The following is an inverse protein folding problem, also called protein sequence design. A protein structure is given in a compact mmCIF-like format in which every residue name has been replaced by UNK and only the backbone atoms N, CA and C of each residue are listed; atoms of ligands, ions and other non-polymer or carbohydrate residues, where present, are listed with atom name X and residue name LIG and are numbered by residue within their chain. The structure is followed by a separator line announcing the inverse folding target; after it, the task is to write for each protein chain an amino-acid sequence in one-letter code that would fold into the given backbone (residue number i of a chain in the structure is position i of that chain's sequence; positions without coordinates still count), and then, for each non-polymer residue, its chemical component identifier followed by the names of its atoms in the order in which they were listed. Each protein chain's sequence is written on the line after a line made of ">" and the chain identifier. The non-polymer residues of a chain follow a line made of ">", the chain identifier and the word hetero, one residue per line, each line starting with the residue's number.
data_IF_914190367012
#
_entry.id   IF_914190367012
#
_cell.length_a   1.000
_cell.length_b   1.000
_cell.length_c   1.000
_cell.angle_alpha   90.00
_cell.angle_beta   90.00
_cell.angle_gamma   90.00
#
_symmetry.space_group_name_H-M   'P 1'
#
loop_
_entity.id
_entity.type
_entity.pdbx_description
1 polymer ?
#
# COMPACT_ATOMS: atom_id res chain seq x y z
N UNK A 1 48.15 -6.99 -102.33
CA UNK A 1 47.00 -7.40 -103.78
C UNK A 1 46.19 -6.89 -103.05
N UNK A 2 45.19 -5.94 -103.29
CA UNK A 2 43.99 -5.55 -103.34
C UNK A 2 43.13 -6.82 -103.46
N UNK A 3 41.51 -6.48 -103.57
CA UNK A 3 40.64 -5.37 -102.57
C UNK A 3 39.73 -6.62 -102.68
N UNK A 4 38.71 -6.11 -101.65
CA UNK A 4 36.89 -5.50 -102.47
C UNK A 4 36.00 -5.85 -101.53
N UNK A 5 35.40 -4.15 -101.00
CA UNK A 5 34.32 -4.29 -100.78
C UNK A 5 32.83 -4.57 -99.79
N UNK A 6 32.44 -4.33 -99.02
CA UNK A 6 31.27 -3.75 -98.80
C UNK A 6 30.80 -2.88 -97.61
N UNK A 7 30.96 -1.65 -97.69
CA UNK A 7 30.26 -0.74 -96.53
C UNK A 7 28.76 -0.27 -97.04
N UNK A 8 28.18 -0.81 -95.76
CA UNK A 8 26.68 0.22 -95.86
C UNK A 8 26.09 0.65 -94.47
N UNK A 9 26.14 1.81 -94.39
CA UNK A 9 25.93 2.87 -93.38
C UNK A 9 25.51 2.64 -91.97
N UNK A 10 26.37 3.21 -91.31
CA UNK A 10 26.12 4.56 -90.16
C UNK A 10 24.92 4.92 -89.84
N UNK A 11 24.77 4.98 -88.46
CA UNK A 11 24.75 6.49 -87.23
C UNK A 11 25.55 6.15 -86.19
N UNK A 12 26.03 7.33 -85.95
CA UNK A 12 26.73 7.70 -84.60
C UNK A 12 25.50 7.45 -83.14
N UNK A 13 26.88 7.58 -82.14
CA UNK A 13 26.32 7.95 -81.17
C UNK A 13 27.62 8.71 -80.46
N UNK A 14 27.54 9.35 -79.61
CA UNK A 14 28.68 10.33 -79.05
C UNK A 14 28.88 10.25 -77.48
N UNK A 15 30.14 10.95 -77.19
CA UNK A 15 30.98 11.33 -75.99
C UNK A 15 29.83 11.70 -75.54
N UNK A 16 30.02 11.26 -73.86
CA UNK A 16 29.27 11.78 -72.83
C UNK A 16 30.02 11.49 -71.06
N UNK A 17 29.82 12.95 -70.46
CA UNK A 17 30.49 12.98 -69.50
C UNK A 17 30.14 12.15 -67.67
N UNK A 18 31.12 12.92 -67.27
CA UNK A 18 31.16 12.12 -65.52
C UNK A 18 29.41 12.63 -64.96
N UNK A 19 29.12 11.54 -64.62
CA UNK A 19 27.38 11.67 -63.71
C UNK A 19 27.99 11.83 -62.33
N UNK A 20 27.16 13.74 -61.69
CA UNK A 20 26.89 13.51 -60.59
C UNK A 20 26.43 12.57 -59.30
N UNK A 21 26.62 12.57 -58.02
CA UNK A 21 25.56 11.51 -57.27
C UNK A 21 24.00 12.08 -56.74
N UNK A 22 23.41 11.66 -56.64
CA UNK A 22 22.14 11.24 -56.67
C UNK A 22 22.00 11.32 -55.28
N UNK A 23 20.82 12.41 -54.83
CA UNK A 23 19.98 12.27 -53.32
C UNK A 23 18.82 11.23 -53.50
N UNK A 24 18.78 11.38 -51.69
CA UNK A 24 17.59 10.20 -51.50
C UNK A 24 16.37 10.87 -51.58
N UNK A 25 15.40 9.57 -51.56
CA UNK A 25 13.84 10.07 -51.69
C UNK A 25 12.81 10.68 -50.73
N UNK A 26 11.92 10.67 -50.90
CA UNK A 26 11.06 11.46 -49.66
C UNK A 26 9.96 10.93 -48.70
N UNK A 27 9.76 9.59 -49.37
CA UNK A 27 8.66 8.72 -48.93
C UNK A 27 9.40 8.08 -47.31
N UNK A 28 10.49 8.10 -46.76
CA UNK A 28 10.53 7.26 -45.71
C UNK A 28 10.66 8.22 -44.64
N UNK A 29 10.79 9.85 -44.56
CA UNK A 29 10.79 10.77 -43.44
C UNK A 29 9.18 11.00 -43.14
N UNK A 30 7.98 10.72 -43.68
CA UNK A 30 6.82 10.67 -43.55
C UNK A 30 6.31 9.82 -42.59
N UNK A 31 6.73 8.28 -42.82
CA UNK A 31 6.39 7.40 -42.00
C UNK A 31 7.05 7.30 -40.48
N UNK A 32 8.32 8.00 -40.37
CA UNK A 32 8.87 7.76 -39.13
C UNK A 32 8.27 9.30 -38.42
N UNK A 33 7.69 10.02 -38.82
CA UNK A 33 6.93 11.37 -37.55
C UNK A 33 5.93 10.97 -37.33
N UNK A 34 5.45 10.11 -38.35
CA UNK A 34 3.69 9.23 -37.76
C UNK A 34 3.62 8.69 -36.34
N UNK A 35 5.02 7.41 -36.26
CA UNK A 35 5.42 6.47 -35.58
C UNK A 35 5.58 7.66 -34.25
N UNK A 36 6.47 8.48 -34.22
CA UNK A 36 7.11 9.19 -33.14
C UNK A 36 5.62 9.69 -32.40
N UNK A 37 5.12 10.74 -33.14
CA UNK A 37 3.63 11.21 -32.44
C UNK A 37 2.91 10.38 -31.50
N UNK A 38 2.55 9.16 -32.30
CA UNK A 38 1.94 8.36 -31.75
C UNK A 38 2.51 7.95 -30.01
N UNK A 39 4.30 7.76 -30.19
CA UNK A 39 4.13 6.97 -28.94
C UNK A 39 4.29 8.10 -27.68
N UNK A 40 4.72 9.71 -28.11
CA UNK A 40 4.18 10.44 -27.22
C UNK A 40 2.91 10.45 -26.68
N UNK A 41 1.69 10.47 -27.11
CA UNK A 41 0.56 10.18 -26.67
C UNK A 41 0.06 9.73 -26.26
N UNK A 42 0.47 8.27 -26.23
CA UNK A 42 0.67 6.73 -25.23
C UNK A 42 0.83 7.02 -24.33
N UNK A 43 2.36 7.59 -23.76
CA UNK A 43 3.16 8.07 -23.12
C UNK A 43 2.14 8.74 -21.95
N UNK A 44 1.70 9.97 -22.53
CA UNK A 44 0.63 10.91 -21.92
C UNK A 44 -0.64 9.77 -21.11
N UNK A 45 -1.34 9.49 -21.96
CA UNK A 45 -2.27 8.61 -21.79
C UNK A 45 -2.09 7.81 -20.73
N UNK A 46 -0.65 7.52 -20.37
CA UNK A 46 -0.66 5.92 -19.43
C UNK A 46 -0.22 6.37 -17.90
N UNK A 47 0.24 7.96 -18.08
CA UNK A 47 0.46 8.48 -16.83
C UNK A 47 -0.57 9.17 -16.04
N UNK A 48 -1.65 9.55 -16.95
CA UNK A 48 -2.80 10.17 -16.49
C UNK A 48 -3.71 9.15 -15.99
N UNK A 49 -4.00 7.77 -17.11
CA UNK A 49 -4.95 6.67 -16.42
C UNK A 49 -4.31 6.21 -15.32
N UNK A 50 -3.07 6.11 -14.77
CA UNK A 50 -2.45 5.88 -13.61
C UNK A 50 -2.78 6.33 -12.49
N UNK A 51 -2.49 7.76 -12.65
CA UNK A 51 -2.88 8.86 -11.53
C UNK A 51 -4.24 8.83 -11.21
N UNK A 52 -5.39 8.48 -12.05
CA UNK A 52 -6.79 8.51 -12.23
C UNK A 52 -7.37 7.20 -11.48
N UNK A 53 -6.44 6.04 -11.18
CA UNK A 53 -7.33 4.74 -11.16
C UNK A 53 -6.83 4.11 -8.99
N UNK A 54 -5.71 5.30 -9.10
CA UNK A 54 -5.45 5.10 -7.75
C UNK A 54 -5.34 6.24 -6.48
N UNK A 55 -6.20 6.95 -6.61
CA UNK A 55 -6.82 8.33 -6.11
C UNK A 55 -5.97 9.15 -5.18
N UNK A 56 -4.23 9.41 -6.15
CA UNK A 56 -3.31 10.02 -5.64
C UNK A 56 -3.58 11.43 -5.83
N UNK A 57 -2.81 12.03 -4.76
CA UNK A 57 -2.69 13.46 -4.33
C UNK A 57 -2.36 14.58 -5.82
N UNK A 58 -3.48 14.98 -6.39
CA UNK A 58 -3.51 15.88 -7.43
C UNK A 58 -2.31 16.46 -7.63
N UNK A 59 -1.27 17.01 -6.92
CA UNK A 59 -0.10 17.77 -7.22
C UNK A 59 0.86 16.40 -7.45
N UNK A 60 1.01 14.88 -7.48
CA UNK A 60 1.30 14.03 -8.00
C UNK A 60 1.24 13.90 -9.34
N UNK A 61 -0.03 14.23 -10.05
CA UNK A 61 0.13 13.96 -11.26
C UNK A 61 0.49 15.45 -12.51
N UNK A 62 0.07 16.45 -11.62
CA UNK A 62 0.57 17.82 -12.49
C UNK A 62 2.17 17.51 -11.95
N UNK A 63 2.74 17.04 -11.00
CA UNK A 63 4.37 16.55 -11.51
C UNK A 63 4.70 15.82 -12.28
N UNK A 64 3.83 14.33 -12.80
CA UNK A 64 4.03 13.94 -13.24
C UNK A 64 4.00 14.21 -14.81
N UNK A 65 3.27 15.02 -15.40
CA UNK A 65 2.99 15.68 -16.58
C UNK A 65 3.80 16.95 -16.56
N UNK A 66 4.34 17.56 -15.96
CA UNK A 66 5.53 18.41 -16.11
C UNK A 66 6.69 18.19 -16.39
N UNK A 67 6.81 16.84 -16.22
CA UNK A 67 7.94 15.80 -16.19
C UNK A 67 8.16 15.60 -17.47
N UNK A 68 6.91 15.28 -18.04
CA UNK A 68 6.92 14.68 -19.51
C UNK A 68 6.92 15.88 -20.64
N UNK A 69 6.25 16.59 -19.87
CA UNK A 69 5.99 18.22 -21.08
C UNK A 69 7.23 18.43 -21.00
N UNK A 70 8.16 18.47 -19.76
CA UNK A 70 9.43 19.05 -19.94
C UNK A 70 10.58 18.69 -20.83
N UNK A 71 10.27 17.40 -20.45
CA UNK A 71 10.92 15.72 -21.23
C UNK A 71 10.55 16.40 -22.67
N UNK A 72 9.42 16.38 -23.24
CA UNK A 72 8.88 16.58 -24.46
C UNK A 72 9.55 17.83 -25.21
N UNK A 73 9.49 19.21 -24.28
CA UNK A 73 9.86 20.78 -25.01
C UNK A 73 11.02 20.73 -24.87
N UNK A 74 11.99 19.46 -24.42
CA UNK A 74 13.60 19.51 -24.60
C UNK A 74 14.07 19.13 -25.71
N UNK A 75 13.54 17.69 -26.09
CA UNK A 75 13.33 17.05 -27.29
C UNK A 75 12.51 17.62 -28.41
N UNK A 76 11.34 18.74 -28.01
CA UNK A 76 10.98 19.29 -29.64
C UNK A 76 11.65 20.35 -29.93
N UNK A 77 12.40 21.55 -28.45
CA UNK A 77 13.25 22.67 -28.99
C UNK A 77 14.44 22.54 -29.46
N UNK A 78 14.80 21.00 -29.28
CA UNK A 78 16.01 20.60 -30.23
C UNK A 78 15.94 20.30 -31.68
N UNK A 79 14.70 20.07 -32.34
CA UNK A 79 14.66 20.41 -33.79
C UNK A 79 14.62 21.45 -34.53
N UNK A 80 13.62 22.80 -33.84
CA UNK A 80 14.11 24.07 -34.26
C UNK A 80 15.44 24.45 -34.45
N UNK A 81 16.78 24.02 -33.87
CA UNK A 81 17.65 24.87 -33.42
C UNK A 81 18.82 23.88 -34.56
N UNK A 82 18.50 22.58 -35.21
CA UNK A 82 19.56 21.55 -35.71
C UNK A 82 19.34 21.19 -37.26
N UNK A 83 19.06 21.96 -37.99
CA UNK A 83 19.30 22.03 -39.42
C UNK A 83 20.30 21.94 -40.13
N UNK A 84 21.44 22.18 -39.17
CA UNK A 84 22.66 22.36 -39.58
C UNK A 84 23.66 21.54 -38.76
N UNK A 85 23.67 20.34 -38.55
CA UNK A 85 24.95 19.59 -38.33
C UNK A 85 24.83 18.23 -37.96
N UNK A 86 24.95 17.14 -39.01
CA UNK A 86 24.59 15.89 -38.85
C UNK A 86 25.99 15.88 -37.52
N UNK A 87 25.92 15.06 -36.28
CA UNK A 87 27.48 14.66 -35.65
C UNK A 87 26.37 12.87 -35.30
N UNK A 88 26.32 11.60 -35.45
CA UNK A 88 25.96 10.34 -35.30
C UNK A 88 26.43 9.91 -33.84
N UNK A 89 27.01 11.28 -33.54
CA UNK A 89 27.30 10.66 -31.98
C UNK A 89 26.00 11.05 -30.73
N UNK A 90 25.49 12.01 -31.41
CA UNK A 90 24.50 12.58 -30.43
C UNK A 90 23.26 11.88 -29.98
N UNK A 91 23.06 10.43 -30.86
CA UNK A 91 21.89 9.55 -31.05
C UNK A 91 22.33 8.80 -30.04
N UNK A 92 23.50 8.31 -29.87
CA UNK A 92 23.56 7.40 -28.91
C UNK A 92 23.13 8.09 -27.49
N UNK A 93 23.79 8.90 -27.41
CA UNK A 93 23.79 10.29 -26.00
C UNK A 93 22.35 10.20 -25.78
N UNK A 94 21.83 10.77 -26.33
CA UNK A 94 20.14 10.80 -26.42
C UNK A 94 18.87 9.31 -25.58
N UNK A 95 19.54 7.89 -26.41
CA UNK A 95 19.32 7.12 -26.13
C UNK A 95 19.62 6.94 -24.90
N UNK A 96 20.74 7.14 -24.15
CA UNK A 96 21.36 6.88 -22.52
C UNK A 96 21.05 7.31 -21.77
N UNK A 97 20.50 8.72 -22.15
CA UNK A 97 19.88 9.83 -20.91
C UNK A 97 18.57 9.33 -21.11
N UNK A 98 17.52 8.87 -22.19
CA UNK A 98 16.78 8.63 -22.18
C UNK A 98 16.11 7.36 -21.20
N UNK A 99 17.29 6.14 -20.79
CA UNK A 99 17.29 4.88 -20.97
C UNK A 99 17.65 5.54 -19.23
N UNK A 100 18.29 6.36 -19.08
CA UNK A 100 19.19 6.24 -17.25
C UNK A 100 17.98 7.40 -16.33
N UNK A 101 17.05 8.22 -17.25
CA UNK A 101 15.84 8.68 -16.66
C UNK A 101 14.67 7.60 -16.42
N UNK A 102 14.12 7.06 -17.69
CA UNK A 102 12.96 6.09 -16.76
C UNK A 102 13.63 4.89 -16.21
N UNK A 103 15.32 4.65 -16.15
CA UNK A 103 15.70 3.76 -14.83
C UNK A 103 15.44 4.14 -13.09
N UNK A 104 15.65 5.48 -13.36
CA UNK A 104 15.71 6.19 -11.99
C UNK A 104 14.34 6.72 -11.90
N UNK A 105 13.35 7.09 -12.95
CA UNK A 105 12.01 7.12 -12.09
C UNK A 105 11.21 5.88 -11.40
N UNK A 106 11.90 4.57 -12.15
CA UNK A 106 11.14 3.43 -11.65
C UNK A 106 11.70 2.83 -10.29
N UNK A 107 13.34 3.57 -10.56
CA UNK A 107 13.70 3.30 -9.16
C UNK A 107 13.34 4.19 -8.30
N UNK A 108 13.22 5.36 -8.21
CA UNK A 108 12.30 6.09 -6.96
C UNK A 108 10.76 5.68 -6.88
N UNK A 109 10.28 5.30 -8.34
CA UNK A 109 8.84 4.31 -7.34
C UNK A 109 9.13 3.13 -6.68
N UNK A 110 9.91 2.26 -7.08
CA UNK A 110 9.76 1.39 -6.06
C UNK A 110 10.62 1.61 -4.60
N UNK A 111 11.24 2.41 -4.91
CA UNK A 111 11.42 2.91 -3.08
C UNK A 111 10.61 3.34 -2.44
N UNK A 112 10.23 4.58 -3.04
CA UNK A 112 8.72 4.80 -2.30
C UNK A 112 7.55 4.19 -1.99
N UNK A 113 6.97 3.01 -3.22
CA UNK A 113 6.28 2.05 -2.90
C UNK A 113 6.83 0.82 -1.56
N UNK A 114 8.01 0.92 -1.90
CA UNK A 114 8.56 -0.19 -0.46
C UNK A 114 8.60 0.81 0.60
N UNK A 115 9.16 2.20 0.51
CA UNK A 115 8.90 2.66 2.11
C UNK A 115 7.46 2.95 2.53
N UNK A 116 6.62 3.24 1.85
CA UNK A 116 5.11 3.10 1.87
C UNK A 116 4.44 1.90 2.60
N UNK A 117 4.75 0.41 1.88
CA UNK A 117 4.12 -0.70 2.09
C UNK A 117 5.37 -1.10 3.77
N UNK A 118 6.38 -0.75 3.73
CA UNK A 118 7.04 -1.23 4.87
C UNK A 118 6.68 -0.30 6.39
N UNK A 119 6.49 1.50 5.99
CA UNK A 119 6.05 1.95 7.06
C UNK A 119 5.26 1.65 7.65
N UNK A 120 4.18 1.57 6.44
CA UNK A 120 2.63 1.53 7.06
C UNK A 120 2.44 -0.10 7.71
N UNK A 121 3.05 -0.94 6.61
CA UNK A 121 3.30 -2.32 7.72
C UNK A 121 3.71 -2.48 9.21
N UNK A 122 5.28 -2.22 9.83
CA UNK A 122 5.35 -2.00 10.89
C UNK A 122 4.31 -1.18 11.84
N UNK A 123 4.30 0.01 11.94
CA UNK A 123 3.17 0.77 12.43
C UNK A 123 1.82 0.11 12.74
N UNK A 124 1.32 -0.30 11.67
CA UNK A 124 -0.27 -1.56 11.77
C UNK A 124 0.49 -2.44 12.58
N UNK A 125 1.15 -3.44 12.53
CA UNK A 125 1.25 -4.37 12.97
C UNK A 125 1.41 -4.49 14.68
N UNK A 126 2.68 -3.48 14.79
CA UNK A 126 2.75 -3.21 16.54
C UNK A 126 1.37 -2.62 17.21
N UNK A 127 1.04 -1.76 16.37
CA UNK A 127 -0.37 -1.36 17.03
C UNK A 127 -1.44 -2.31 17.24
N UNK A 128 -1.49 -3.40 16.40
CA UNK A 128 -2.34 -4.50 16.22
C UNK A 128 -1.68 -5.64 17.39
N UNK A 129 -0.46 -5.28 17.61
CA UNK A 129 -0.31 -6.53 18.70
C UNK A 129 -0.64 -5.85 19.81
N UNK A 130 0.17 -4.59 20.35
CA UNK A 130 -0.66 -4.06 21.49
C UNK A 130 -1.86 -3.61 21.83
N UNK A 131 -2.69 -4.05 20.93
CA UNK A 131 -3.98 -4.16 21.05
C UNK A 131 -5.21 -5.20 21.12
N UNK A 132 -4.11 -6.54 20.88
CA UNK A 132 -4.18 -7.75 21.33
C UNK A 132 -4.01 -7.99 22.30
N UNK A 133 -2.82 -7.86 23.02
CA UNK A 133 -2.28 -7.68 24.33
C UNK A 133 -3.36 -6.88 25.23
N UNK A 134 -3.25 -5.73 24.91
CA UNK A 134 -4.38 -4.93 25.73
C UNK A 134 -5.89 -5.42 25.89
N UNK A 135 -6.46 -5.92 25.20
CA UNK A 135 -7.70 -6.69 25.02
C UNK A 135 -7.57 -7.90 25.79
N UNK A 136 -6.40 -8.90 25.98
CA UNK A 136 -6.34 -9.96 26.95
C UNK A 136 -6.49 -9.56 28.10
N UNK A 137 -5.74 -8.31 28.46
CA UNK A 137 -5.36 -7.90 30.00
C UNK A 137 -7.21 -7.73 30.82
N UNK A 138 -7.30 -6.48 29.84
CA UNK A 138 -8.54 -5.66 30.22
C UNK A 138 -9.79 -6.79 30.51
N UNK A 139 -10.04 -8.05 29.55
CA UNK A 139 -10.69 -9.44 29.77
C UNK A 139 -10.65 -10.07 31.04
N UNK A 140 -9.07 -10.33 30.82
CA UNK A 140 -8.56 -11.11 31.83
C UNK A 140 -9.28 -10.48 33.66
N UNK A 141 -8.69 -9.22 33.45
CA UNK A 141 -9.13 -8.32 34.47
C UNK A 141 -10.77 -8.24 34.93
N UNK A 142 -11.69 -8.22 33.65
CA UNK A 142 -13.74 -7.60 34.18
C UNK A 142 -13.58 -9.29 34.77
N UNK A 143 -13.28 -10.17 34.54
CA UNK A 143 -13.20 -11.73 34.49
C UNK A 143 -12.71 -12.12 35.77
N UNK A 144 -11.93 -11.26 36.38
CA UNK A 144 -11.32 -11.75 37.92
C UNK A 144 -11.74 -10.91 38.75
N UNK A 145 -11.90 -12.02 40.23
CA UNK A 145 -12.64 -11.00 41.24
C UNK A 145 -12.31 -11.61 42.60
N UNK A 146 -12.38 -11.40 43.49
CA UNK A 146 -12.31 -11.57 44.84
C UNK A 146 -12.79 -11.69 46.00
N UNK A 147 -13.83 -12.30 46.85
CA UNK A 147 -14.57 -11.73 47.78
C UNK A 147 -14.50 -10.83 48.48
N UNK A 148 -13.14 -10.61 49.26
CA UNK A 148 -12.81 -9.34 50.40
C UNK A 148 -12.63 -7.90 49.35
N UNK A 149 -12.27 -8.24 48.01
CA UNK A 149 -11.95 -6.79 47.39
C UNK A 149 -13.51 -6.55 46.43
N UNK A 150 -14.25 -7.37 46.28
CA UNK A 150 -14.93 -7.76 44.87
C UNK A 150 -15.99 -6.45 44.16
N UNK A 151 -15.98 -5.23 45.29
CA UNK A 151 -16.18 -3.91 45.28
C UNK A 151 -15.41 -3.16 44.15
N UNK A 152 -13.93 -3.11 45.12
CA UNK A 152 -13.05 -2.65 44.26
C UNK A 152 -12.89 -3.46 42.97
N UNK A 153 -12.66 -4.83 42.66
CA UNK A 153 -12.56 -4.96 41.60
C UNK A 153 -13.04 -5.28 40.35
N UNK A 154 -14.44 -4.88 40.57
CA UNK A 154 -15.14 -4.25 39.95
C UNK A 154 -15.82 -3.17 39.75
N UNK A 155 -15.00 -2.14 40.35
CA UNK A 155 -14.76 -0.96 40.50
C UNK A 155 -13.89 -0.22 38.74
N UNK A 156 -13.03 -1.23 39.21
CA UNK A 156 -11.35 -0.72 38.06
C UNK A 156 -11.70 -2.01 37.34
N UNK A 157 -12.60 -2.92 37.10
CA UNK A 157 -13.34 -3.37 36.11
C UNK A 157 -13.64 -2.66 34.83
N UNK A 158 -14.98 -1.88 36.19
CA UNK A 158 -16.11 -0.83 35.41
C UNK A 158 -15.26 0.61 34.57
N UNK A 159 -13.86 0.68 35.28
CA UNK A 159 -13.00 1.75 34.19
C UNK A 159 -12.12 1.68 32.98
N UNK A 160 -12.30 0.30 32.68
CA UNK A 160 -12.51 0.00 31.21
C UNK A 160 -13.61 -0.36 30.45
N UNK A 161 -14.88 -0.12 30.82
CA UNK A 161 -15.82 -0.19 30.19
C UNK A 161 -16.55 0.59 29.59
N UNK A 162 -17.08 0.31 28.31
CA UNK A 162 -17.60 1.52 27.88
C UNK A 162 -19.35 1.36 27.21
N UNK A 163 -19.86 1.90 26.73
CA UNK A 163 -21.25 1.83 26.60
C UNK A 163 -22.55 0.95 27.29
N UNK A 164 -23.05 0.10 26.32
CA UNK A 164 -24.51 -0.79 26.67
C UNK A 164 -23.66 -1.81 27.65
N UNK A 165 -22.33 -2.62 27.60
CA UNK A 165 -21.11 -3.04 28.11
C UNK A 165 -21.10 -2.45 30.16
N UNK A 166 -21.00 -1.78 29.28
CA UNK A 166 -20.99 -1.00 31.07
C UNK A 166 -22.09 -0.99 32.46
N UNK A 167 -23.00 -0.43 31.24
CA UNK A 167 -24.29 -0.63 32.06
C UNK A 167 -24.87 -2.19 32.35
N UNK A 168 -24.75 -2.69 31.60
CA UNK A 168 -25.07 -4.53 31.49
C UNK A 168 -24.09 -5.01 33.08
N UNK A 169 -22.82 -4.57 32.82
CA UNK A 169 -22.10 -5.72 33.70
C UNK A 169 -22.28 -4.73 35.20
N UNK A 170 -22.54 -3.59 34.98
CA UNK A 170 -22.84 -2.90 36.27
C UNK A 170 -23.83 -3.35 36.95
N UNK A 171 -25.11 -3.83 36.15
CA UNK A 171 -26.23 -4.01 36.46
C UNK A 171 -25.98 -5.78 37.32
N UNK A 172 -25.11 -6.45 36.17
CA UNK A 172 -25.24 -7.88 36.76
C UNK A 172 -24.38 -7.96 38.07
N UNK A 173 -23.24 -7.42 37.97
CA UNK A 173 -22.53 -7.55 39.05
C UNK A 173 -22.63 -6.74 40.79
N UNK A 174 -23.73 -5.81 40.54
CA UNK A 174 -24.29 -5.56 41.82
C UNK A 174 -25.26 -5.88 42.65
N UNK A 175 -26.60 -6.90 41.24
CA UNK A 175 -27.30 -7.39 41.83
C UNK A 175 -27.00 -9.03 42.20
N UNK A 176 -26.27 -9.43 41.30
CA UNK A 176 -25.64 -10.87 41.57
C UNK A 176 -24.45 -11.31 42.04
N UNK A 177 -23.09 -10.65 41.49
CA UNK A 177 -21.75 -10.96 41.66
C UNK A 177 -21.59 -10.92 42.85
N UNK A 178 -21.74 -9.15 43.26
CA UNK A 178 -20.91 -9.06 44.41
C UNK A 178 -21.67 -10.06 45.82
N UNK A 179 -23.39 -9.53 45.75
CA UNK A 179 -23.55 -10.29 46.81
C UNK A 179 -23.69 -12.15 46.89
N UNK A 180 -23.27 -12.47 45.96
CA UNK A 180 -22.76 -14.03 45.47
C UNK A 180 -21.13 -14.43 45.85
N UNK A 181 -20.54 -13.43 45.58
CA UNK A 181 -18.96 -13.67 45.95
C UNK A 181 -18.70 -13.43 47.14
N UNK A 182 -19.51 -12.84 48.34
CA UNK A 182 -19.32 -12.13 49.56
C UNK A 182 -20.04 -13.76 50.48
N UNK A 183 -21.19 -14.14 49.57
CA UNK A 183 -21.59 -15.06 50.50
C UNK A 183 -21.43 -16.55 50.46
N UNK A 184 -20.73 -16.46 48.98
CA UNK A 184 -19.78 -17.65 48.85
C UNK A 184 -18.36 -17.51 49.27
N UNK A 185 -17.96 -16.67 49.52
CA UNK A 185 -16.13 -16.68 49.59
C UNK A 185 -15.65 -17.04 48.69
N UNK A 186 -16.46 -17.05 47.26
CA UNK A 186 -15.96 -16.76 45.86
C UNK A 186 -14.77 -15.74 45.40
N UNK A 187 -13.56 -16.52 45.07
CA UNK A 187 -12.73 -15.94 43.98
C UNK A 187 -12.58 -16.57 42.64
N UNK A 188 -12.51 -15.78 41.88
CA UNK A 188 -12.01 -15.95 39.92
C UNK A 188 -10.85 -15.16 39.36
N UNK A 189 -10.19 -16.04 39.11
CA UNK A 189 -8.84 -15.28 38.69
C UNK A 189 -8.61 -16.09 37.28
N UNK A 190 -8.99 -15.31 36.47
CA UNK A 190 -8.44 -15.20 34.62
C UNK A 190 -7.22 -14.87 33.88
N UNK A 191 -6.90 -15.16 33.21
CA UNK A 191 -5.64 -14.94 32.30
C UNK A 191 -5.54 -15.32 30.76
N UNK A 192 -5.39 -14.40 30.10
CA UNK A 192 -5.84 -14.70 28.20
C UNK A 192 -4.57 -15.36 28.31
N UNK A 193 -4.53 -17.07 27.69
CA UNK A 193 -3.94 -17.83 27.15
C UNK A 193 -3.22 -17.55 25.49
N UNK A 194 -4.41 -16.80 25.35
CA UNK A 194 -3.59 -16.51 23.62
C UNK A 194 -4.55 -15.13 23.46
N UNK A 195 -4.34 -14.34 22.24
CA UNK A 195 -5.34 -13.66 21.75
C UNK A 195 -5.12 -13.77 20.55
N UNK A 196 -6.37 -13.27 19.70
CA UNK A 196 -6.11 -13.06 18.03
C UNK A 196 -6.79 -11.88 17.22
N UNK A 197 -6.05 -10.96 16.27
CA UNK A 197 -6.78 -9.96 15.98
C UNK A 197 -7.75 -10.22 14.88
N UNK A 198 -9.17 -9.50 15.26
CA UNK A 198 -9.92 -10.39 14.10
C UNK A 198 -10.10 -8.68 12.84
N UNK A 199 -10.25 -7.64 13.28
CA UNK A 199 -9.80 -5.92 13.17
C UNK A 199 -9.33 -5.41 13.81
N UNK A 200 -8.68 -4.07 13.19
CA UNK A 200 -8.00 -3.37 14.48
C UNK A 200 -7.85 -2.05 13.65
N UNK A 201 -8.59 -1.16 13.40
CA UNK A 201 -8.92 0.44 13.01
C UNK A 201 -8.04 1.40 14.11
N UNK A 202 -8.66 2.89 13.59
CA UNK A 202 -7.62 3.70 14.69
C UNK A 202 -8.34 4.13 16.13
N UNK A 203 -10.10 3.56 16.00
CA UNK A 203 -10.54 4.11 16.78
C UNK A 203 -11.41 2.74 17.57
N UNK A 204 -11.13 1.69 16.78
CA UNK A 204 -12.14 0.46 17.37
C UNK A 204 -10.91 -0.62 16.44
N UNK A 205 -11.39 -2.01 17.93
CA UNK A 205 -10.77 -3.09 17.05
C UNK A 205 -11.76 -4.59 17.70
N UNK A 206 -11.21 -5.28 17.03
CA UNK A 206 -11.65 -6.79 17.26
C UNK A 206 -10.86 -7.46 17.36
N UNK A 207 -10.96 -8.56 19.04
CA UNK A 207 -10.10 -9.53 19.33
C UNK A 207 -10.73 -10.49 19.87
N UNK A 208 -10.09 -12.20 19.62
CA UNK A 208 -10.52 -13.13 20.25
C UNK A 208 -9.74 -13.09 21.27
N UNK A 209 -10.34 -13.93 22.30
CA UNK A 209 -9.27 -13.57 23.93
C UNK A 209 -9.72 -14.99 24.10
N UNK A 210 -8.70 -16.10 24.21
CA UNK A 210 -8.57 -17.17 24.80
C UNK A 210 -7.51 -17.07 26.21
N UNK A 211 -8.90 -17.78 27.01
CA UNK A 211 -8.59 -17.39 28.72
C UNK A 211 -8.52 -18.62 29.32
N UNK A 212 -7.90 -19.28 30.24
CA UNK A 212 -7.83 -19.57 31.47
C UNK A 212 -8.07 -18.96 32.82
N UNK A 213 -8.36 -20.14 33.60
CA UNK A 213 -8.30 -19.37 35.14
C UNK A 213 -8.69 -20.60 35.90
N UNK A 214 -9.10 -20.25 37.38
CA UNK A 214 -8.98 -20.91 38.08
C UNK A 214 -10.33 -20.62 38.94
N UNK A 215 -11.28 -20.79 39.77
CA UNK A 215 -12.42 -20.56 40.75
C UNK A 215 -11.84 -21.09 41.89
N UNK A 216 -12.39 -20.62 43.10
CA UNK A 216 -12.34 -21.19 44.53
C UNK A 216 -13.38 -20.80 45.37
N UNK A 217 -13.68 -21.21 46.52
CA UNK A 217 -14.61 -20.92 46.56
C UNK A 217 -14.98 -21.47 48.60
N UNK A 218 -15.61 -20.74 49.95
CA UNK A 218 -15.27 -21.45 50.97
C UNK A 218 -16.35 -22.79 51.39
N UNK A 219 -17.37 -23.39 49.97
CA UNK A 219 -17.97 -24.44 49.79
C UNK A 219 -17.20 -25.89 49.37
N UNK A 220 -16.08 -24.94 48.24
CA UNK A 220 -15.25 -25.77 47.46
C UNK A 220 -13.78 -25.16 47.13
N UNK A 221 -13.11 -25.45 48.53
CA UNK A 221 -11.33 -24.77 48.57
C UNK A 221 -10.30 -24.94 47.42
N UNK A 222 -10.97 -26.57 47.10
CA UNK A 222 -9.76 -26.40 45.57
C UNK A 222 -10.04 -26.26 44.13
N UNK A 223 -9.11 -25.17 44.13
CA UNK A 223 -9.12 -24.64 42.56
C UNK A 223 -9.32 -25.07 41.64
N UNK A 224 -10.57 -25.40 40.58
CA UNK A 224 -11.49 -25.64 39.69
C UNK A 224 -10.98 -25.14 38.80
N UNK A 225 -10.19 -25.46 37.42
CA UNK A 225 -9.80 -24.48 36.09
C UNK A 225 -10.77 -24.53 35.12
N UNK A 226 -11.12 -23.57 34.80
CA UNK A 226 -11.53 -22.50 33.51
C UNK A 226 -11.10 -22.28 32.60
N UNK A 227 -11.88 -22.63 31.42
CA UNK A 227 -11.25 -22.36 29.85
C UNK A 227 -12.65 -21.65 30.10
N UNK A 228 -12.05 -20.16 29.15
CA UNK A 228 -13.41 -19.55 27.96
C UNK A 228 -12.57 -19.27 27.01
N UNK A 229 -13.50 -18.61 25.91
CA UNK A 229 -12.99 -17.75 24.64
C UNK A 229 -14.04 -16.96 24.11
N UNK A 230 -13.42 -16.18 24.02
CA UNK A 230 -14.79 -14.25 24.20
C UNK A 230 -13.99 -13.88 22.99
N UNK A 231 -15.26 -13.25 22.19
CA UNK A 231 -14.76 -11.94 21.38
C UNK A 231 -15.07 -11.02 21.83
N UNK A 232 -14.12 -10.11 21.80
CA UNK A 232 -14.14 -9.11 22.64
C UNK A 232 -13.89 -7.60 21.81
N UNK A 233 -14.43 -6.66 21.73
CA UNK A 233 -14.91 -5.30 21.11
C UNK A 233 -14.51 -4.19 21.68
N UNK A 234 -13.41 -3.65 21.30
CA UNK A 234 -12.59 -2.51 21.98
C UNK A 234 -12.89 -1.11 20.91
N UNK A 235 -13.31 0.23 21.91
CA UNK A 235 -13.21 1.75 21.29
C UNK A 235 -12.05 2.14 22.23
N UNK A 236 -11.54 3.27 21.22
CA UNK A 236 -10.49 3.82 22.06
C UNK A 236 -11.42 5.43 22.36
N UNK A 237 -10.85 5.74 23.29
CA UNK A 237 -11.06 6.67 24.01
C UNK A 237 -9.81 7.82 24.51
N UNK A 238 -9.47 8.68 23.77
CA UNK A 238 -8.43 9.46 23.85
C UNK A 238 -6.89 8.48 23.98
N UNK A 239 -6.51 8.08 25.43
CA UNK A 239 -5.49 7.14 24.89
C UNK A 239 -5.44 6.15 25.70
N UNK A 240 -6.57 5.71 26.16
CA UNK A 240 -7.30 4.48 26.19
C UNK A 240 -8.22 3.44 25.58
N UNK A 241 -7.67 2.22 25.85
CA UNK A 241 -9.01 0.99 25.27
C UNK A 241 -10.10 0.19 25.92
N UNK A 242 -11.07 0.93 25.43
CA UNK A 242 -12.05 0.52 26.72
C UNK A 242 -13.04 -0.76 25.82
N UNK A 243 -13.76 -1.68 26.86
CA UNK A 243 -14.26 -2.31 26.22
C UNK A 243 -15.82 -1.88 25.87
N UNK A 244 -16.40 -2.27 24.48
CA UNK A 244 -17.56 -2.01 24.73
C UNK A 244 -18.35 -2.80 24.59
N UNK A 245 -17.87 -4.05 23.89
CA UNK A 245 -18.63 -5.85 23.75
C UNK A 245 -17.68 -6.32 24.61
N UNK A 246 -18.24 -8.10 25.51
CA UNK A 246 -17.81 -9.38 25.11
C UNK A 246 -18.74 -10.13 24.87
N UNK A 247 -18.56 -11.24 23.96
CA UNK A 247 -19.61 -11.95 24.05
C UNK A 247 -18.63 -14.15 23.87
N UNK A 248 -19.47 -14.65 24.37
CA UNK A 248 -18.77 -15.93 24.39
C UNK A 248 -19.01 -16.66 23.00
N UNK A 249 -17.73 -17.27 22.41
CA UNK A 249 -17.79 -18.34 21.55
C UNK A 249 -18.19 -19.95 21.77
#
# INVERSE_FOLDING_TARGET
>A
MTCELENKHAAAEPTQEPRAAAAPKPATARQAVFLRCGLTAVALGAVVATGAVLEFPLWFIVAGTLVVLVTGALTYRSEAAFAHSLTIRGRRTRTLVAVALLASSTATFAAVAHLHLTVSGEHTERTRAAVAEKAGELTAGVLTYKAPTVEDDVAQAKSHLTGEFLESYTKLTTETIIPQAKQGQVETHWEASGTSVVSADSDSAVVLVFLRGTTASAAKPDPTYLFSSVRVRLEASGDQWLISRLEPL
#
